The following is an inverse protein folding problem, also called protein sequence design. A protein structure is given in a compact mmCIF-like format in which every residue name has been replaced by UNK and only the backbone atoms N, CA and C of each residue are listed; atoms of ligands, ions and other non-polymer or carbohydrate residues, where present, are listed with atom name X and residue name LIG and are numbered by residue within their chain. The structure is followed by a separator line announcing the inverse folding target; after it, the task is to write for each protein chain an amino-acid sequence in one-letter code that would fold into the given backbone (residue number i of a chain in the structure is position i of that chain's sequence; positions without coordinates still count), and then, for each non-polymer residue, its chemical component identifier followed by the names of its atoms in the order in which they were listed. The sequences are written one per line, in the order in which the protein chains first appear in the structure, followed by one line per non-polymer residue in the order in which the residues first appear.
data_IF_162746605762
#
_entry.id   IF_162746605762
#
_cell.length_a   1.000
_cell.length_b   1.000
_cell.length_c   1.000
_cell.angle_alpha   90.00
_cell.angle_beta   90.00
_cell.angle_gamma   90.00
#
_symmetry.space_group_name_H-M   'P 1'
#
loop_
_entity.id
_entity.type
_entity.pdbx_description
1 polymer ?
#
# COMPACT_ATOMS: atom_id res chain seq x y z
N UNK A 1 3.61 -21.63 22.71
CA UNK A 1 3.66 -21.22 21.41
C UNK A 1 5.10 -20.59 20.96
N UNK A 2 5.35 -19.06 21.75
CA UNK A 2 6.72 -19.10 21.43
C UNK A 2 7.40 -19.73 21.28
N UNK A 3 7.97 -20.89 21.88
CA UNK A 3 8.84 -22.19 21.51
C UNK A 3 8.46 -23.15 20.47
N UNK A 4 7.39 -22.62 20.13
CA UNK A 4 6.82 -23.44 19.02
C UNK A 4 7.09 -23.03 17.40
N UNK A 5 6.47 -22.02 17.46
CA UNK A 5 7.19 -21.59 16.47
C UNK A 5 8.73 -20.73 16.50
N UNK A 6 9.49 -21.03 17.55
CA UNK A 6 10.95 -21.04 17.46
C UNK A 6 11.40 -21.96 16.78
N UNK A 7 10.68 -23.41 17.00
CA UNK A 7 11.37 -24.59 17.13
C UNK A 7 10.99 -25.51 15.71
N UNK A 8 9.63 -25.19 14.60
CA UNK A 8 9.55 -25.23 13.93
C UNK A 8 9.46 -24.12 12.84
N UNK A 9 10.72 -24.41 12.09
CA UNK A 9 11.34 -23.73 10.89
C UNK A 9 9.94 -23.22 9.83
N UNK A 10 9.62 -22.55 9.41
CA UNK A 10 8.91 -21.76 8.42
C UNK A 10 9.60 -22.49 7.32
N UNK A 11 8.63 -22.93 6.36
CA UNK A 11 9.19 -23.60 4.95
C UNK A 11 10.00 -22.27 4.30
N UNK A 12 11.05 -22.80 3.75
CA UNK A 12 12.09 -21.73 3.29
C UNK A 12 11.04 -20.97 1.90
N UNK A 13 10.61 -21.50 1.34
CA UNK A 13 9.07 -20.84 0.40
C UNK A 13 8.34 -19.53 1.11
N UNK A 14 8.25 -19.92 2.16
CA UNK A 14 7.40 -18.71 3.10
C UNK A 14 7.91 -17.71 3.93
N UNK A 15 9.43 -17.57 4.04
CA UNK A 15 10.45 -17.23 4.38
C UNK A 15 10.68 -16.32 3.08
N UNK A 16 10.90 -16.80 1.52
CA UNK A 16 11.08 -15.90 0.79
C UNK A 16 9.78 -15.42 0.16
N UNK A 17 8.38 -15.39 0.71
CA UNK A 17 7.50 -14.93 -0.07
C UNK A 17 7.25 -13.83 0.81
N UNK A 18 7.41 -13.78 2.65
CA UNK A 18 6.69 -13.23 3.04
C UNK A 18 7.90 -11.87 3.90
N UNK A 19 9.19 -11.80 3.41
CA UNK A 19 10.29 -11.19 3.90
C UNK A 19 10.13 -9.50 3.71
N UNK A 20 8.68 -9.46 2.98
CA UNK A 20 8.73 -7.79 2.93
C UNK A 20 7.27 -7.45 3.60
N UNK A 21 6.55 -8.39 4.21
CA UNK A 21 5.95 -7.28 5.14
C UNK A 21 5.22 -8.41 6.41
N UNK A 22 6.18 -8.08 7.25
CA UNK A 22 6.13 -8.67 8.59
C UNK A 22 4.80 -8.02 9.40
N UNK A 23 4.53 -6.73 9.15
CA UNK A 23 3.66 -6.26 9.91
C UNK A 23 2.12 -6.75 9.34
N UNK A 24 1.81 -7.27 7.95
CA UNK A 24 0.83 -7.99 8.05
C UNK A 24 0.10 -8.81 8.57
N UNK A 25 1.35 -9.76 8.43
CA UNK A 25 1.79 -11.17 9.28
C UNK A 25 1.20 -10.93 11.06
N UNK A 26 1.76 -9.83 11.12
CA UNK A 26 1.31 -9.56 12.64
C UNK A 26 0.01 -8.73 12.75
N UNK A 27 -0.46 -8.36 12.56
CA UNK A 27 -1.59 -8.00 12.68
C UNK A 27 -2.93 -8.69 12.35
N UNK A 28 -2.95 -10.03 10.87
CA UNK A 28 -3.57 -11.15 11.01
C UNK A 28 -3.31 -11.92 12.50
N UNK A 29 -2.28 -12.49 12.87
CA UNK A 29 -1.57 -12.54 13.93
C UNK A 29 -2.87 -12.14 15.18
N UNK A 30 -2.60 -11.04 15.51
CA UNK A 30 -3.52 -10.67 16.69
C UNK A 30 -4.80 -10.65 16.50
N UNK A 31 -5.29 -10.02 15.53
CA UNK A 31 -7.15 -10.53 15.19
C UNK A 31 -7.38 -12.07 15.59
N UNK A 32 -6.29 -12.87 15.02
CA UNK A 32 -7.08 -14.07 14.65
C UNK A 32 -6.96 -14.83 16.30
N UNK A 33 -5.62 -14.28 17.09
CA UNK A 33 -5.73 -14.30 18.80
C UNK A 33 -7.62 -13.68 19.35
N UNK A 34 -7.24 -12.92 19.12
CA UNK A 34 -8.48 -12.38 19.89
C UNK A 34 -10.16 -13.20 19.39
N UNK A 35 -10.18 -13.64 18.26
CA UNK A 35 -11.27 -13.93 17.95
C UNK A 35 -11.45 -15.84 17.64
N UNK A 36 -10.61 -16.33 18.53
CA UNK A 36 -10.85 -17.56 18.24
C UNK A 36 -9.21 -18.16 19.24
N UNK A 37 -10.41 -18.93 20.49
CA UNK A 37 -9.71 -19.40 21.43
C UNK A 37 -9.15 -20.73 21.31
N UNK A 38 -7.10 -20.60 21.14
CA UNK A 38 -7.05 -21.97 20.55
C UNK A 38 -6.57 -22.95 21.53
N UNK A 39 -7.02 -23.33 22.23
CA UNK A 39 -6.34 -24.04 23.33
C UNK A 39 -5.61 -25.94 23.14
N UNK A 40 -6.22 -26.76 21.76
CA UNK A 40 -5.43 -27.51 21.80
C UNK A 40 -5.92 -28.31 20.42
N UNK A 41 -5.36 -27.72 18.97
CA UNK A 41 -5.34 -28.45 17.58
C UNK A 41 -4.50 -27.65 16.63
N UNK A 42 -3.17 -28.30 16.76
CA UNK A 42 -2.02 -27.51 16.40
C UNK A 42 -1.49 -27.72 15.31
N UNK A 43 -2.24 -28.87 13.88
CA UNK A 43 -2.12 -28.67 12.53
C UNK A 43 -3.37 -28.24 11.83
N UNK A 44 -4.42 -28.22 12.31
CA UNK A 44 -5.84 -27.47 11.48
C UNK A 44 -5.56 -26.35 11.77
N UNK A 45 -5.37 -25.64 13.23
CA UNK A 45 -5.31 -24.16 12.98
C UNK A 45 -4.17 -23.84 12.43
N UNK A 46 -3.33 -23.82 12.42
CA UNK A 46 -1.67 -23.79 11.34
C UNK A 46 -2.04 -24.01 9.99
N UNK A 47 -2.49 -24.91 9.45
CA UNK A 47 -3.09 -24.58 8.51
C UNK A 47 -4.27 -23.85 7.54
N UNK A 48 -5.08 -23.52 8.50
CA UNK A 48 -6.24 -22.84 8.47
C UNK A 48 -5.82 -21.07 8.68
N UNK A 49 -4.82 -21.03 9.57
CA UNK A 49 -4.01 -19.41 9.89
C UNK A 49 -2.83 -19.13 8.36
N UNK A 50 -2.28 -20.41 7.75
CA UNK A 50 -1.53 -20.02 6.88
C UNK A 50 -2.21 -19.54 5.53
N UNK A 51 -3.26 -20.31 5.21
CA UNK A 51 -4.30 -20.36 3.91
C UNK A 51 -4.94 -18.99 4.31
N UNK A 52 -5.00 -17.97 5.25
CA UNK A 52 -5.76 -17.21 5.63
C UNK A 52 -4.85 -16.13 5.27
N UNK A 53 -3.63 -16.20 5.80
CA UNK A 53 -2.57 -15.46 5.19
C UNK A 53 -1.94 -15.33 3.44
N UNK A 54 -1.72 -16.53 3.09
CA UNK A 54 -2.17 -16.74 1.71
C UNK A 54 -2.83 -15.69 0.43
N UNK A 55 -4.62 -16.09 1.52
CA UNK A 55 -5.62 -14.98 0.45
C UNK A 55 -5.40 -13.50 0.83
N UNK A 56 -5.28 -13.27 2.49
CA UNK A 56 -5.13 -12.09 2.27
C UNK A 56 -3.85 -11.22 1.79
N UNK A 57 -2.47 -12.38 1.49
CA UNK A 57 -1.74 -11.30 1.05
C UNK A 57 -2.20 -11.58 -0.73
N UNK A 58 -2.46 -12.41 -1.37
CA UNK A 58 -3.44 -12.30 -3.10
C UNK A 58 -4.52 -11.68 -2.96
N UNK A 59 -5.47 -11.03 -2.22
CA UNK A 59 -6.32 -10.48 -2.42
C UNK A 59 -5.76 -8.86 -2.50
N UNK A 60 -4.19 -8.80 -1.00
CA UNK A 60 -3.91 -7.46 -0.47
C UNK A 60 -2.79 -7.20 -1.69
N UNK A 61 -2.33 -8.31 -2.66
CA UNK A 61 -0.89 -7.72 -3.65
C UNK A 61 -1.44 -7.90 -5.04
N UNK A 62 -1.90 -9.35 -5.22
CA UNK A 62 -2.13 -9.37 -6.98
C UNK A 62 -3.45 -9.90 -6.65
N UNK A 63 -4.71 -9.33 -7.35
CA UNK A 63 -5.75 -9.40 -7.26
C UNK A 63 -6.02 -10.63 -8.80
N UNK A 64 -5.10 -10.41 -9.63
CA UNK A 64 -5.21 -11.47 -10.40
C UNK A 64 -4.89 -12.88 -10.42
N UNK A 65 -4.31 -13.17 -9.11
CA UNK A 65 -3.71 -14.14 -8.27
C UNK A 65 -4.91 -14.61 -7.15
N UNK A 66 -6.09 -13.46 -6.95
CA UNK A 66 -6.49 -13.79 -5.60
C UNK A 66 -7.64 -15.20 -5.82
N UNK A 67 -7.83 -15.55 -6.69
CA UNK A 67 -8.56 -16.59 -7.29
C UNK A 67 -7.93 -17.79 -7.14
N UNK A 68 -6.92 -18.08 -8.04
CA UNK A 68 -5.69 -18.49 -7.97
C UNK A 68 -5.46 -19.30 -6.09
N UNK A 69 -5.20 -18.09 -5.42
CA UNK A 69 -4.60 -18.45 -4.16
C UNK A 69 -6.04 -19.23 -3.08
N UNK A 70 -7.60 -18.34 -3.74
CA UNK A 70 -8.37 -19.09 -3.09
C UNK A 70 -9.09 -20.43 -3.29
N UNK A 71 -8.20 -20.94 -4.02
CA UNK A 71 -8.16 -22.26 -5.25
C UNK A 71 -7.30 -23.10 -4.50
N UNK A 72 -6.09 -22.62 -4.43
CA UNK A 72 -4.96 -23.34 -3.39
C UNK A 72 -5.51 -22.98 -2.18
N UNK A 73 -6.16 -22.71 -1.55
CA UNK A 73 -6.08 -22.97 -0.04
C UNK A 73 -7.59 -23.76 0.14
N UNK A 74 -7.81 -23.45 -0.87
CA UNK A 74 -9.46 -24.49 -0.40
C UNK A 74 -8.83 -25.98 -0.59
N UNK A 75 -8.04 -26.05 -1.55
CA UNK A 75 -7.60 -27.53 -2.17
C UNK A 75 -6.59 -27.75 -0.84
N UNK A 76 -6.34 -27.30 -0.05
CA UNK A 76 -4.89 -27.53 1.01
C UNK A 76 -6.44 -27.67 1.71
N UNK A 77 -7.46 -26.82 2.50
CA UNK A 77 -8.49 -27.23 3.48
C UNK A 77 -9.35 -28.57 3.48
N UNK A 78 -9.44 -29.15 2.02
CA UNK A 78 -10.15 -30.01 1.61
C UNK A 78 -9.20 -31.34 2.11
N UNK A 79 -7.95 -30.87 2.85
CA UNK A 79 -7.61 -32.37 2.96
C UNK A 79 -7.04 -32.73 4.21
N UNK A 80 -7.89 -31.66 5.20
CA UNK A 80 -7.86 -31.88 6.25
C UNK A 80 -9.03 -32.10 6.83
N UNK A 81 -8.89 -32.79 7.95
CA UNK A 81 -10.21 -33.60 8.22
C UNK A 81 -11.35 -32.67 8.94
N UNK A 82 -12.11 -32.50 8.74
CA UNK A 82 -14.21 -31.45 8.62
C UNK A 82 -13.95 -31.59 10.40
N UNK A 83 -13.37 -30.45 10.90
CA UNK A 83 -13.73 -30.06 12.25
C UNK A 83 -14.46 -28.82 11.97
N UNK A 84 -15.28 -28.74 12.70
CA UNK A 84 -16.11 -27.50 12.93
C UNK A 84 -15.50 -25.83 12.93
N UNK A 85 -14.28 -25.96 13.21
CA UNK A 85 -13.29 -24.57 13.06
C UNK A 85 -12.92 -24.44 11.34
N UNK A 86 -12.79 -25.91 10.83
CA UNK A 86 -12.17 -25.68 9.19
C UNK A 86 -13.63 -25.75 8.61
N UNK A 87 -15.21 -25.92 8.76
CA UNK A 87 -15.89 -25.93 8.35
C UNK A 87 -16.52 -24.01 7.91
N UNK A 88 -16.09 -23.69 9.52
CA UNK A 88 -16.47 -22.75 9.79
C UNK A 88 -15.82 -21.14 8.76
N UNK A 89 -14.48 -22.04 8.54
CA UNK A 89 -13.40 -21.28 7.84
C UNK A 89 -13.62 -20.82 6.45
N UNK A 90 -14.27 -22.42 6.23
CA UNK A 90 -14.34 -22.20 4.24
C UNK A 90 -15.58 -21.40 4.37
N UNK A 91 -16.91 -21.18 5.21
CA UNK A 91 -18.14 -20.44 5.15
C UNK A 91 -17.64 -19.09 4.86
N UNK A 92 -16.17 -18.20 5.70
CA UNK A 92 -15.83 -16.95 5.60
C UNK A 92 -14.70 -16.95 4.53
N UNK A 93 -14.40 -17.64 4.56
CA UNK A 93 -13.49 -17.64 2.99
C UNK A 93 -14.32 -17.76 1.78
N UNK A 94 -15.33 -18.33 1.85
CA UNK A 94 -16.87 -18.79 0.60
C UNK A 94 -17.48 -17.12 0.25
N UNK A 95 -17.40 -16.39 1.47
CA UNK A 95 -17.90 -15.09 1.81
C UNK A 95 -17.02 -14.30 1.06
N UNK A 96 -15.85 -14.14 1.70
CA UNK A 96 -14.88 -13.77 0.98
C UNK A 96 -14.47 -13.39 -0.39
N UNK A 97 -14.67 -14.88 -1.46
CA UNK A 97 -14.64 -14.80 -2.70
C UNK A 97 -15.38 -14.43 -3.16
N UNK A 98 -16.79 -14.18 -2.74
CA UNK A 98 -18.15 -13.93 -3.29
C UNK A 98 -17.81 -12.30 -3.41
N UNK A 99 -17.40 -11.81 -2.01
CA UNK A 99 -16.92 -10.51 -2.28
C UNK A 99 -16.34 -9.51 -3.12
N UNK A 100 -15.12 -10.29 -3.22
CA UNK A 100 -14.31 -9.83 -4.62
C UNK A 100 -14.78 -10.34 -5.31
N UNK A 101 -15.34 -11.41 -5.62
CA UNK A 101 -16.03 -11.72 -7.20
C UNK A 101 -17.15 -10.42 -7.55
N UNK A 102 -18.06 -9.79 -6.50
CA UNK A 102 -18.75 -8.77 -6.70
C UNK A 102 -17.58 -7.48 -7.17
N UNK A 103 -17.12 -6.80 -6.38
CA UNK A 103 -15.72 -6.17 -6.38
C UNK A 103 -15.36 -6.49 -8.36
N UNK A 104 -15.17 -7.08 -8.18
CA UNK A 104 -14.27 -7.28 -10.20
C UNK A 104 -15.16 -6.94 -10.87
N UNK A 105 -16.52 -7.79 -10.94
CA UNK A 105 -17.50 -7.06 -11.63
C UNK A 105 -17.86 -6.00 -11.98
N UNK A 106 -18.04 -4.98 -10.64
CA UNK A 106 -18.08 -3.83 -10.14
C UNK A 106 -17.44 -3.26 -10.90
N UNK A 107 -15.61 -3.41 -10.75
CA UNK A 107 -14.60 -3.12 -11.36
C UNK A 107 -14.56 -2.70 -12.91
N UNK A 108 -14.80 -4.62 -13.29
CA UNK A 108 -15.29 -4.02 -14.82
C UNK A 108 -16.00 -3.43 -15.57
N UNK A 109 -17.43 -3.16 -14.96
CA UNK A 109 -18.70 -2.44 -14.94
C UNK A 109 -18.14 -1.01 -15.00
N UNK A 110 -17.58 -0.65 -15.03
CA UNK A 110 -17.02 0.37 -14.23
C UNK A 110 -15.87 1.30 -15.56
N UNK A 111 -15.00 0.05 -15.92
CA UNK A 111 -14.31 0.14 -17.06
C UNK A 111 -14.91 0.49 -18.18
N UNK A 112 -15.78 -0.02 -18.31
CA UNK A 112 -17.08 0.26 -19.44
C UNK A 112 -18.07 0.74 -19.79
N UNK A 113 -17.84 1.96 -18.87
CA UNK A 113 -18.95 3.01 -18.52
C UNK A 113 -18.52 3.84 -19.73
N UNK A 114 -19.82 4.38 -20.30
CA UNK A 114 -19.50 5.75 -21.11
C UNK A 114 -19.20 6.82 -20.18
N UNK A 115 -18.07 7.50 -19.82
CA UNK A 115 -17.48 8.72 -18.77
C UNK A 115 -18.03 9.37 -18.96
N UNK A 116 -17.97 9.89 -20.17
CA UNK A 116 -18.39 11.24 -20.85
C UNK A 116 -19.78 11.91 -20.45
N UNK A 117 -20.72 10.41 -20.50
CA UNK A 117 -22.52 10.31 -20.46
C UNK A 117 -22.68 11.01 -19.07
N UNK A 118 -21.44 10.71 -17.97
CA UNK A 118 -21.67 11.00 -16.33
C UNK A 118 -22.13 12.11 -16.04
N UNK A 119 -22.71 11.91 -15.10
CA UNK A 119 -22.95 13.54 -14.17
C UNK A 119 -21.48 13.57 -13.50
N UNK A 120 -21.12 15.05 -13.56
CA UNK A 120 -19.94 15.05 -12.57
C UNK A 120 -19.09 14.36 -10.68
N UNK A 121 -20.73 14.12 -10.50
CA UNK A 121 -20.58 13.84 -8.87
C UNK A 121 -20.17 11.85 -9.61
N UNK A 122 -21.08 11.48 -10.45
CA UNK A 122 -20.49 10.42 -10.45
C UNK A 122 -19.42 9.93 -11.41
N UNK A 123 -18.70 10.55 -12.06
CA UNK A 123 -17.51 10.93 -12.65
C UNK A 123 -16.42 10.87 -11.76
N UNK A 124 -16.73 11.79 -10.31
CA UNK A 124 -15.60 11.65 -9.34
C UNK A 124 -16.07 10.05 -8.66
N UNK A 125 -17.01 9.60 -8.26
CA UNK A 125 -17.30 8.18 -7.99
C UNK A 125 -16.61 7.70 -8.24
N UNK A 126 -16.68 7.39 -9.77
CA UNK A 126 -15.78 6.14 -11.02
C UNK A 126 -14.46 6.41 -10.69
N UNK A 127 -13.76 7.77 -10.93
CA UNK A 127 -12.65 7.79 -10.79
C UNK A 127 -11.87 7.44 -9.43
N UNK A 128 -12.16 7.72 -7.92
CA UNK A 128 -11.46 7.27 -6.89
C UNK A 128 -11.59 5.77 -6.78
N UNK A 129 -12.83 5.03 -7.26
CA UNK A 129 -12.86 3.81 -7.35
C UNK A 129 -12.02 2.96 -7.93
N UNK A 130 -11.77 3.31 -9.26
CA UNK A 130 -10.95 2.86 -9.92
C UNK A 130 -9.24 3.16 -9.43
N UNK A 131 -9.13 4.08 -9.00
CA UNK A 131 -7.72 4.36 -8.38
C UNK A 131 -7.58 3.99 -7.48
N UNK A 132 -8.33 3.65 -6.75
CA UNK A 132 -8.23 2.80 -5.17
C UNK A 132 -8.01 1.24 -5.70
N UNK A 133 -8.32 0.48 -6.93
CA UNK A 133 -8.00 -0.49 -7.24
C UNK A 133 -6.76 -0.87 -7.25
N UNK A 134 -5.93 -2.23 -7.02
CA UNK A 134 -4.52 -2.50 -7.17
C UNK A 134 -4.26 -3.14 -8.33
N UNK A 135 -5.23 -3.18 -9.55
CA UNK A 135 -4.98 -3.46 -10.79
C UNK A 135 -4.14 -2.27 -11.78
N UNK A 136 -3.10 -2.19 -12.30
CA UNK A 136 -3.09 -1.24 -12.50
C UNK A 136 -3.73 -0.34 -13.98
N UNK A 137 -4.29 -1.31 -14.61
CA UNK A 137 -4.83 -0.86 -15.76
C UNK A 137 -5.88 -0.04 -15.36
N UNK A 138 -6.47 -0.49 -14.37
CA UNK A 138 -7.54 0.39 -13.98
C UNK A 138 -7.19 1.50 -13.19
N UNK A 139 -6.06 1.90 -12.84
CA UNK A 139 -5.53 2.83 -12.42
C UNK A 139 -5.12 3.58 -13.72
N UNK A 140 -4.39 3.12 -14.47
CA UNK A 140 -4.42 3.78 -15.76
C UNK A 140 -5.74 4.43 -16.33
N UNK A 141 -6.72 3.97 -16.28
CA UNK A 141 -7.96 4.09 -16.33
C UNK A 141 -8.07 5.57 -15.79
N UNK A 142 -8.34 5.41 -14.04
CA UNK A 142 -8.67 6.18 -13.26
C UNK A 142 -7.82 7.71 -13.73
N UNK A 143 -6.84 7.57 -14.16
CA UNK A 143 -6.14 8.99 -14.28
C UNK A 143 -6.38 9.32 -14.89
N UNK A 144 -6.47 8.77 -16.05
CA UNK A 144 -7.26 9.37 -17.65
C UNK A 144 -8.62 10.04 -17.20
N UNK A 145 -9.86 9.61 -15.92
CA UNK A 145 -10.55 10.59 -15.79
C UNK A 145 -10.84 11.09 -15.04
N UNK A 146 -9.60 11.45 -13.74
CA UNK A 146 -9.18 12.24 -13.23
C UNK A 146 -8.34 13.61 -14.51
N UNK A 147 -7.63 13.34 -15.32
CA UNK A 147 -7.35 14.44 -16.25
C UNK A 147 -8.46 14.96 -16.82
N UNK A 148 -9.66 14.46 -17.36
CA UNK A 148 -11.15 14.76 -17.57
C UNK A 148 -12.03 15.85 -16.94
N UNK A 149 -12.01 15.42 -15.83
CA UNK A 149 -12.66 16.21 -14.49
C UNK A 149 -11.81 17.35 -14.30
N UNK A 150 -10.46 17.15 -14.46
CA UNK A 150 -9.67 17.88 -14.54
C UNK A 150 -9.94 19.63 -14.76
N UNK A 151 -9.39 18.67 -16.76
CA UNK A 151 -10.14 19.67 -17.87
C UNK A 151 -12.07 20.33 -17.55
N UNK A 152 -12.87 19.76 -17.24
CA UNK A 152 -13.82 20.39 -17.13
C UNK A 152 -14.40 21.22 -15.84
N UNK A 153 -13.36 20.99 -14.64
CA UNK A 153 -13.61 21.70 -13.63
C UNK A 153 -12.31 22.74 -13.41
N UNK A 154 -11.11 22.73 -13.34
CA UNK A 154 -9.78 22.99 -13.25
C UNK A 154 -9.51 23.62 -11.96
N UNK A 155 -10.05 21.84 -11.36
CA UNK A 155 -9.54 22.23 -9.68
C UNK A 155 -9.11 21.32 -9.51
N UNK A 156 -7.56 22.05 -9.51
CA UNK A 156 -6.28 21.16 -9.19
C UNK A 156 -6.10 19.91 -8.24
N UNK A 157 -6.84 20.22 -7.34
CA UNK A 157 -7.34 18.54 -6.71
C UNK A 157 -7.01 17.10 -7.92
N UNK A 158 -8.00 17.72 -8.57
CA UNK A 158 -8.35 16.09 -9.95
C UNK A 158 -6.81 15.92 -10.49
N UNK A 159 -6.05 17.22 -10.94
CA UNK A 159 -4.46 17.38 -11.25
C UNK A 159 -3.73 16.42 -10.73
N UNK A 160 -3.52 16.67 -9.20
CA UNK A 160 -2.72 15.76 -8.16
C UNK A 160 -2.96 14.31 -8.36
N UNK A 161 -4.33 14.25 -8.17
CA UNK A 161 -4.73 12.50 -8.45
C UNK A 161 -4.49 12.50 -9.45
N UNK A 162 -4.62 12.93 -10.55
CA UNK A 162 -4.19 12.37 -12.00
C UNK A 162 -2.77 12.09 -11.41
N UNK A 163 -2.06 13.18 -11.40
CA UNK A 163 -0.42 12.60 -11.39
C UNK A 163 0.26 11.51 -10.16
N UNK A 164 -0.49 11.17 -9.26
CA UNK A 164 -0.30 10.75 -8.78
C UNK A 164 -1.02 8.79 -9.01
N UNK A 165 -2.35 9.03 -9.57
CA UNK A 165 -2.70 7.67 -10.03
C UNK A 165 -1.72 7.17 -11.58
N UNK A 166 -1.12 7.98 -11.83
CA UNK A 166 0.19 7.76 -13.02
C UNK A 166 1.41 7.03 -13.03
N UNK A 167 1.42 7.71 -11.51
CA UNK A 167 2.89 6.98 -10.96
C UNK A 167 2.28 5.33 -10.64
N UNK A 168 1.17 5.57 -9.66
CA UNK A 168 0.84 4.03 -8.90
C UNK A 168 -0.05 3.08 -10.05
N UNK A 169 -0.21 3.40 -11.41
CA UNK A 169 -0.42 2.58 -12.81
C UNK A 169 0.95 2.50 -13.22
N UNK A 170 1.84 2.92 -12.84
CA UNK A 170 3.50 2.62 -13.36
C UNK A 170 3.67 3.54 -14.70
N UNK A 171 3.07 4.63 -14.76
CA UNK A 171 3.52 5.37 -16.00
C UNK A 171 4.41 6.85 -15.20
N UNK A 172 5.57 6.28 -14.70
CA UNK A 172 6.25 7.44 -13.32
C UNK A 172 7.17 7.88 -14.20
N UNK A 173 7.56 8.07 -15.30
CA UNK A 173 8.09 8.71 -16.07
C UNK A 173 7.07 10.50 -16.50
N UNK A 174 5.64 10.40 -17.12
CA UNK A 174 4.57 10.88 -16.84
C UNK A 174 4.54 11.85 -15.84
N UNK A 175 4.40 10.84 -14.73
CA UNK A 175 4.07 11.25 -13.82
C UNK A 175 4.71 12.37 -12.74
N UNK A 176 6.31 12.46 -13.47
CA UNK A 176 7.12 12.99 -12.67
C UNK A 176 7.25 14.10 -13.41
N UNK A 177 6.57 14.69 -14.86
CA UNK A 177 6.38 15.61 -15.60
C UNK A 177 5.25 16.29 -14.97
N UNK A 178 4.46 15.71 -14.78
CA UNK A 178 3.06 16.67 -14.43
C UNK A 178 3.15 17.07 -12.84
N UNK A 179 4.24 16.17 -12.13
CA UNK A 179 4.58 16.63 -10.62
C UNK A 179 5.93 18.33 -10.41
N UNK A 180 6.39 18.19 -11.28
CA UNK A 180 7.07 19.38 -11.72
C UNK A 180 5.77 20.31 -12.44
N UNK A 181 4.69 20.32 -13.35
CA UNK A 181 3.51 21.01 -12.92
C UNK A 181 3.05 21.83 -12.06
N UNK A 182 2.22 20.65 -11.51
CA UNK A 182 1.86 20.98 -9.58
C UNK A 182 2.78 21.61 -9.10
N UNK A 183 4.00 21.28 -9.01
CA UNK A 183 4.76 22.34 -7.85
C UNK A 183 4.98 23.76 -8.72
N UNK A 184 5.08 24.03 -10.13
CA UNK A 184 4.66 25.62 -10.44
C UNK A 184 3.34 26.14 -9.46
N UNK A 185 2.34 25.17 -10.02
CA UNK A 185 0.88 26.04 -9.85
C UNK A 185 0.93 26.09 -8.59
N UNK A 186 1.40 25.45 -7.33
CA UNK A 186 1.68 25.55 -6.21
C UNK A 186 2.35 26.81 -5.45
N UNK A 187 3.11 27.45 -6.58
CA UNK A 187 3.75 29.18 -6.38
C UNK A 187 2.80 30.02 -6.39
N UNK A 188 1.44 29.71 -6.64
CA UNK A 188 0.32 30.71 -7.51
C UNK A 188 -0.65 30.52 -6.69
N UNK A 189 -0.81 29.33 -7.01
CA UNK A 189 -2.32 28.39 -6.67
C UNK A 189 -2.70 28.85 -5.12
N UNK A 190 -3.76 29.13 -4.43
CA UNK A 190 -4.56 28.40 -3.00
C UNK A 190 -4.83 27.16 -3.22
N UNK A 191 -4.11 25.89 -2.43
CA UNK A 191 -4.99 24.86 -1.88
C UNK A 191 -4.68 24.35 -0.52
N UNK A 192 -5.13 24.12 -0.02
CA UNK A 192 -5.48 23.88 1.71
C UNK A 192 -4.66 22.34 2.01
N UNK A 193 -4.03 21.53 1.38
CA UNK A 193 -3.33 20.38 1.23
C UNK A 193 -2.11 20.45 0.71
N UNK A 194 -1.23 21.23 0.31
CA UNK A 194 0.01 21.74 -0.59
C UNK A 194 0.92 20.57 0.26
N UNK A 195 1.16 20.90 1.65
CA UNK A 195 2.43 20.04 2.33
C UNK A 195 1.86 18.94 2.04
N UNK A 196 0.67 18.26 2.14
CA UNK A 196 0.84 16.61 2.14
C UNK A 196 1.03 16.89 0.80
N UNK A 197 0.26 16.79 0.07
CA UNK A 197 0.84 17.06 -1.82
C UNK A 197 2.20 16.89 -2.33
N UNK A 198 2.97 17.72 -1.64
CA UNK A 198 4.55 17.67 -1.78
C UNK A 198 5.06 16.91 -1.15
N UNK A 199 4.91 16.14 -0.16
CA UNK A 199 5.31 15.43 0.80
C UNK A 199 5.38 13.68 -0.09
N UNK A 200 4.04 13.54 -0.26
CA UNK A 200 4.37 12.26 -1.61
C UNK A 200 4.19 12.41 -2.58
N UNK A 201 4.66 13.76 -3.62
CA UNK A 201 5.49 14.00 -5.06
C UNK A 201 7.04 13.97 -4.70
N UNK A 202 7.73 14.11 -3.15
CA UNK A 202 8.50 14.02 -2.92
C UNK A 202 8.89 12.41 -3.16
N UNK A 203 8.37 12.00 -1.95
CA UNK A 203 7.92 10.41 -1.68
C UNK A 203 8.15 9.47 -2.97
N UNK A 204 7.19 9.87 -4.09
CA UNK A 204 7.33 9.36 -5.41
C UNK A 204 8.26 9.58 -6.39
N UNK A 205 9.21 10.35 -6.14
CA UNK A 205 10.03 10.98 -6.80
C UNK A 205 11.77 9.96 -6.28
N UNK A 206 11.52 10.26 -4.93
CA UNK A 206 12.40 9.50 -4.21
C UNK A 206 12.69 7.85 -4.78
N UNK A 207 11.40 7.17 -4.70
CA UNK A 207 11.09 5.86 -4.71
C UNK A 207 11.36 5.69 -6.79
N UNK A 208 11.45 6.79 -6.88
CA UNK A 208 11.26 6.62 -8.69
C UNK A 208 13.34 7.05 -8.91
N UNK A 209 13.55 7.61 -8.23
CA UNK A 209 15.14 7.74 -8.49
C UNK A 209 15.96 7.45 -7.10
N UNK A 210 15.55 6.11 -6.54
CA UNK A 210 16.19 5.23 -5.56
C UNK A 210 17.70 4.38 -6.09
N UNK A 211 17.81 4.16 -7.32
CA UNK A 211 18.99 4.06 -8.20
C UNK A 211 20.14 4.67 -8.17
N UNK A 212 19.79 6.14 -8.31
CA UNK A 212 20.67 7.35 -8.36
C UNK A 212 21.35 7.98 -6.91
N UNK A 213 21.64 7.35 -6.58
CA UNK A 213 22.10 8.15 -4.83
C UNK A 213 22.22 9.57 -4.83
N UNK A 214 23.11 10.00 -6.12
CA UNK A 214 23.13 11.66 -5.94
C UNK A 214 21.59 12.08 -6.30
N UNK A 215 21.19 11.80 -7.49
CA UNK A 215 19.63 12.54 -7.16
C UNK A 215 18.57 12.04 -5.96
N UNK A 216 18.29 11.29 -5.34
CA UNK A 216 18.17 10.62 -4.44
C UNK A 216 18.14 11.87 -3.07
N UNK A 217 19.88 12.29 -3.17
CA UNK A 217 20.00 13.55 -2.20
C UNK A 217 19.82 14.55 -2.54
N UNK A 218 19.95 15.02 -4.08
CA UNK A 218 18.76 16.13 -4.04
C UNK A 218 17.71 16.59 -3.66
N UNK A 219 17.18 15.73 -4.20
CA UNK A 219 15.53 15.00 -3.70
C UNK A 219 15.43 15.50 -2.48
N UNK A 220 15.80 14.63 -1.42
CA UNK A 220 15.95 14.74 0.04
C UNK A 220 16.27 15.85 0.94
N UNK A 221 17.46 16.80 0.40
CA UNK A 221 17.62 17.88 0.57
C UNK A 221 16.41 18.92 0.15
N UNK A 222 15.99 19.15 -0.89
CA UNK A 222 14.98 20.14 -1.58
C UNK A 222 13.73 19.80 -0.39
N UNK A 223 13.23 18.31 0.15
CA UNK A 223 12.15 18.20 0.81
C UNK A 223 12.06 18.53 2.14
N UNK A 224 13.34 18.79 2.55
CA UNK A 224 14.14 19.05 4.17
C UNK A 224 13.57 20.66 4.21
N UNK A 225 14.26 21.32 2.97
CA UNK A 225 14.02 22.76 2.77
C UNK A 225 12.82 23.56 2.26
N UNK A 226 11.87 22.28 1.71
CA UNK A 226 10.63 22.89 1.08
C UNK A 226 9.73 23.03 2.08
N UNK A 227 9.07 24.82 2.43
CA UNK A 227 8.55 25.37 3.24
C UNK A 227 7.28 24.59 3.50
N UNK A 228 6.32 24.02 2.72
CA UNK A 228 5.07 23.15 2.55
C UNK A 228 5.02 22.27 3.46
N UNK A 229 6.62 21.46 3.18
CA UNK A 229 6.27 19.86 3.68
C UNK A 229 6.56 20.43 5.13
N UNK A 230 7.21 21.39 5.59
CA UNK A 230 8.02 21.66 7.16
C UNK A 230 6.45 22.05 8.38
N UNK A 231 5.60 23.10 7.30
CA UNK A 231 4.56 23.36 7.94
C UNK A 231 3.72 21.95 8.33
N UNK A 232 3.62 20.99 7.84
CA UNK A 232 2.97 19.93 7.71
C UNK A 232 3.43 18.99 9.65
N UNK A 233 1.90 18.96 10.30
CA UNK A 233 2.10 18.73 11.25
C UNK A 233 3.11 17.02 11.52
N UNK A 234 3.58 16.65 12.59
CA UNK A 234 4.14 15.76 12.56
C UNK A 234 3.10 14.66 12.48
N UNK A 235 1.99 14.59 13.13
CA UNK A 235 0.84 13.67 13.71
C UNK A 235 0.06 13.95 12.18
N UNK A 236 0.80 14.26 11.27
CA UNK A 236 -0.12 14.35 9.84
C UNK A 236 -0.12 12.85 8.97
N UNK A 237 -0.80 12.30 9.10
CA UNK A 237 -0.70 10.70 8.49
C UNK A 237 0.51 10.75 7.18
N UNK A 238 0.36 11.93 6.39
CA UNK A 238 1.19 12.00 4.86
C UNK A 238 2.93 12.26 5.21
N UNK A 239 2.69 13.10 6.30
CA UNK A 239 4.15 13.44 7.01
C UNK A 239 4.84 12.19 7.67
N UNK A 240 4.04 11.91 8.77
CA UNK A 240 4.60 10.20 9.20
C UNK A 240 5.11 9.48 8.32
N UNK A 241 4.19 9.05 7.07
CA UNK A 241 4.32 8.37 5.37
C UNK A 241 5.45 8.44 5.41
N UNK A 242 5.85 9.62 4.87
CA UNK A 242 7.19 10.12 4.07
C UNK A 242 8.39 9.90 5.09
N UNK A 243 8.17 10.46 6.48
CA UNK A 243 9.69 10.17 7.05
C UNK A 243 10.14 8.39 7.23
N UNK A 244 9.08 7.65 7.68
CA UNK A 244 9.06 6.36 7.65
C UNK A 244 10.03 5.60 6.61
N UNK A 245 8.87 5.96 5.92
CA UNK A 245 8.78 5.33 4.20
C UNK A 245 10.36 5.81 3.62
N UNK A 246 10.93 6.89 3.91
CA UNK A 246 12.34 7.32 3.31
C UNK A 246 12.96 7.04 4.15
N UNK A 247 13.04 6.33 5.31
CA UNK A 247 14.09 5.57 6.02
C UNK A 247 14.09 4.07 5.82
N UNK A 248 13.41 3.58 5.40
CA UNK A 248 13.06 2.11 5.20
C UNK A 248 13.89 2.03 3.59
N UNK A 249 13.22 3.08 2.51
CA UNK A 249 14.16 3.48 1.45
C UNK A 249 15.62 3.34 1.36
N UNK A 250 15.78 4.84 2.28
CA UNK A 250 17.13 4.84 2.63
C UNK A 250 18.17 3.51 3.20
N UNK A 251 17.44 3.00 3.92
CA UNK A 251 18.27 1.61 4.52
C UNK A 251 18.53 0.45 3.31
N UNK A 252 17.28 0.59 2.46
CA UNK A 252 17.18 -0.49 1.94
C UNK A 252 18.33 -0.55 1.01
N UNK A 253 18.62 0.67 0.35
CA UNK A 253 19.36 1.07 -0.93
C UNK A 253 21.02 1.81 -0.29
N UNK A 254 21.17 1.64 0.93
CA UNK A 254 22.83 1.29 2.01
C UNK A 254 22.93 3.49 1.55
N UNK A 255 21.94 3.94 1.61
CA UNK A 255 21.94 5.65 1.80
C UNK A 255 22.17 5.75 3.59
N UNK A 256 23.05 4.95 4.00
CA UNK A 256 22.98 5.16 5.57
C UNK A 256 23.30 6.56 6.30
N UNK A 257 24.18 7.63 5.25
CA UNK A 257 24.08 9.08 5.62
C UNK A 257 22.97 9.37 5.84
N UNK A 258 21.82 9.39 4.79
CA UNK A 258 20.47 10.01 5.00
C UNK A 258 19.15 9.41 5.82
N UNK A 259 19.45 7.34 6.06
CA UNK A 259 18.75 7.03 7.05
C UNK A 259 19.25 7.30 8.28
N UNK A 260 20.63 8.09 8.70
CA UNK A 260 21.19 8.15 10.00
C UNK A 260 20.10 9.98 10.22
N UNK A 261 19.86 10.60 9.32
CA UNK A 261 19.58 12.12 9.50
C UNK A 261 17.68 11.68 9.73
N UNK A 262 17.36 10.91 9.42
CA UNK A 262 15.79 10.63 9.21
C UNK A 262 15.44 10.16 11.13
N UNK A 263 16.81 8.96 10.85
CA UNK A 263 16.30 8.00 12.62
C UNK A 263 16.28 9.22 13.51
N UNK A 264 17.04 9.95 13.45
CA UNK A 264 17.55 11.02 14.30
C UNK A 264 15.58 11.70 14.89
N UNK A 265 15.22 12.55 13.02
CA UNK A 265 13.97 12.74 13.31
C UNK A 265 12.52 12.39 13.82
N UNK A 266 13.00 10.78 13.58
CA UNK A 266 12.25 9.55 14.04
C UNK A 266 11.88 9.60 15.47
N UNK A 267 13.52 9.87 16.18
CA UNK A 267 13.60 9.50 17.44
C UNK A 267 13.34 11.30 18.61
N UNK A 268 13.45 12.36 17.86
CA UNK A 268 12.89 13.71 18.21
C UNK A 268 11.37 13.30 18.41
N UNK A 269 10.84 12.94 17.41
CA UNK A 269 9.36 13.19 16.72
C UNK A 269 8.82 11.91 17.73
N UNK A 270 9.41 11.00 18.32
CA UNK A 270 9.06 9.72 19.30
C UNK A 270 7.69 8.60 18.32
N UNK A 271 8.23 8.70 17.00
CA UNK A 271 7.82 8.12 15.94
C UNK A 271 8.24 6.65 15.98
N UNK A 272 7.25 5.57 15.69
CA UNK A 272 7.86 4.42 15.74
C UNK A 272 8.77 3.81 14.20
N UNK A 273 10.06 3.47 14.96
CA UNK A 273 11.11 2.53 14.05
C UNK A 273 10.61 1.80 13.29
N UNK A 274 10.80 1.79 11.81
CA UNK A 274 11.04 0.33 11.04
C UNK A 274 11.65 -0.67 12.03
N UNK A 275 10.89 -2.09 11.76
CA UNK A 275 11.51 -2.90 12.74
C UNK A 275 12.98 -3.28 12.33
N UNK A 276 13.12 -3.82 10.84
CA UNK A 276 14.64 -3.61 10.04
C UNK A 276 15.24 -2.86 10.75
N UNK A 277 14.85 -1.65 10.98
CA UNK A 277 16.48 -0.78 10.68
C UNK A 277 16.44 -0.95 12.64
N UNK A 278 15.53 -0.99 13.31
CA UNK A 278 16.05 -1.48 14.39
C UNK A 278 16.56 -2.53 14.97
N UNK A 279 16.18 -3.54 14.52
CA UNK A 279 17.24 -4.88 14.17
C UNK A 279 19.21 -4.83 14.12
N UNK A 280 19.09 -3.90 13.03
CA UNK A 280 20.57 -3.27 12.26
C UNK A 280 20.82 -2.26 13.70
N UNK A 281 20.77 -1.25 13.30
CA UNK A 281 20.75 0.08 14.53
C UNK A 281 21.17 -0.69 16.01
N UNK A 282 20.64 -1.64 16.20
CA UNK A 282 20.30 -1.99 17.84
C UNK A 282 19.23 -1.08 18.81
N UNK A 283 18.20 -0.67 17.94
CA UNK A 283 17.34 0.00 18.70
C UNK A 283 15.49 -0.50 19.60
#
# INVERSE_FOLDING_TARGET
MKKYFEEKSLPVDVKKHYKGNKKLLSNVLDYLRDKYDFERIEDINFALFYSYIEIECATTIYVDDAGAAFQKVRCKIDKLPKTQSILSFIKELEKLERLELRRRKRLEKLMNLDFDSLELKEKKDVAYELSDSKDLTNKGVAARYFLKIYNETKDIHYFCNYASTLYKSGNKERAMEEYDEIIQLFKTEKYPDKGWVMGCIYADRMDYYKNDKKKFREIWDTAKADPYVREVPFAFPGYLGYVIEFTEISFNYGYFDICDELLDEIKNEKLPVPQNIKEHYGL
#
